data_IF_756938777813
#
_entry.id   IF_756938777813
#
_cell.length_a   1.000
_cell.length_b   1.000
_cell.length_c   1.000
_cell.angle_alpha   90.00
_cell.angle_beta   90.00
_cell.angle_gamma   90.00
#
_symmetry.space_group_name_H-M   'P 1'
#
loop_
_entity.id
_entity.type
_entity.pdbx_description
1 polymer ?
#
# COMPACT_ATOMS: atom_id res chain seq x y z
N UNK A 1 -14.43 -3.21 -12.23
CA UNK A 1 -15.25 -1.96 -11.91
C UNK A 1 -16.58 -2.36 -11.50
N UNK A 2 -17.21 -2.79 -12.27
CA UNK A 2 -18.68 -3.29 -12.53
C UNK A 2 -19.00 -3.90 -11.19
N UNK A 3 -18.55 -5.09 -11.02
CA UNK A 3 -18.46 -5.79 -9.33
C UNK A 3 -18.22 -5.10 -8.51
N UNK A 4 -17.14 -4.40 -8.54
CA UNK A 4 -17.14 -3.15 -7.21
C UNK A 4 -17.96 -2.20 -7.25
N UNK A 5 -18.90 -2.30 -7.76
CA UNK A 5 -19.66 -1.20 -7.58
C UNK A 5 -21.31 -1.26 -7.23
N UNK A 6 -21.19 -2.90 -7.97
CA UNK A 6 -22.61 -3.91 -7.44
C UNK A 6 -22.33 -4.08 -5.89
N UNK A 7 -20.93 -4.53 -5.87
CA UNK A 7 -21.33 -4.94 -4.17
C UNK A 7 -20.81 -3.63 -3.51
N UNK A 8 -20.66 -2.65 -3.63
CA UNK A 8 -20.50 -1.59 -2.96
C UNK A 8 -22.38 -0.88 -2.32
N UNK A 9 -23.62 -1.64 -3.04
CA UNK A 9 -24.21 -1.21 -2.91
C UNK A 9 -24.43 -1.53 -1.44
N UNK A 10 -23.73 -2.66 -0.09
CA UNK A 10 -24.13 -2.73 0.73
C UNK A 10 -22.61 -2.53 1.38
N UNK A 11 -22.92 -2.60 2.70
CA UNK A 11 -21.53 -2.59 3.34
C UNK A 11 -20.39 -3.23 3.41
N UNK A 12 -19.43 -3.63 2.66
CA UNK A 12 -18.09 -4.30 2.13
C UNK A 12 -17.60 -4.23 3.37
N UNK A 13 -17.27 -5.62 3.94
CA UNK A 13 -16.29 -5.99 4.90
C UNK A 13 -15.04 -5.93 4.25
N UNK A 14 -13.77 -6.02 4.90
CA UNK A 14 -12.23 -6.10 4.56
C UNK A 14 -12.49 -6.81 3.67
N UNK A 15 -13.02 -8.08 4.02
CA UNK A 15 -12.21 -9.43 3.20
C UNK A 15 -13.21 -9.38 1.85
N UNK A 16 -14.06 -9.19 1.36
CA UNK A 16 -14.63 -8.69 0.47
C UNK A 16 -13.52 -7.53 -0.60
N UNK A 17 -13.33 -6.62 0.28
CA UNK A 17 -12.77 -5.33 -0.40
C UNK A 17 -11.71 -6.07 -0.96
N UNK A 18 -10.55 -7.04 -0.27
CA UNK A 18 -9.59 -7.60 -0.74
C UNK A 18 -9.88 -8.49 -2.27
N UNK A 19 -10.50 -9.16 -2.03
CA UNK A 19 -11.00 -9.74 -3.09
C UNK A 19 -11.58 -9.09 -4.27
N UNK A 20 -12.04 -8.22 -4.19
CA UNK A 20 -13.12 -7.82 -5.64
C UNK A 20 -12.17 -6.17 -6.03
N UNK A 21 -11.52 -5.83 -5.12
CA UNK A 21 -10.61 -4.97 -5.64
C UNK A 21 -9.21 -4.66 -5.77
N UNK A 22 -8.22 -5.49 -4.23
CA UNK A 22 -7.10 -4.88 -4.14
C UNK A 22 -6.81 -6.42 -4.85
N UNK A 23 -6.98 -7.49 -4.97
CA UNK A 23 -6.34 -8.89 -5.49
C UNK A 23 -6.65 -8.76 -6.79
N UNK A 24 -7.61 -8.24 -7.84
CA UNK A 24 -7.48 -8.26 -8.91
C UNK A 24 -6.38 -7.01 -9.57
N UNK A 25 -6.29 -5.68 -8.62
CA UNK A 25 -5.63 -4.66 -9.24
C UNK A 25 -4.12 -5.43 -8.83
N UNK A 26 -3.56 -5.74 -8.31
CA UNK A 26 -2.18 -6.55 -7.89
C UNK A 26 -2.03 -7.74 -8.91
N UNK A 27 -3.01 -8.58 -9.59
CA UNK A 27 -3.19 -9.25 -10.95
C UNK A 27 -2.90 -8.52 -12.15
N UNK A 28 -3.61 -7.65 -12.04
CA UNK A 28 -3.44 -7.35 -13.20
C UNK A 28 -2.08 -6.03 -13.26
N UNK A 29 -1.50 -5.26 -12.32
CA UNK A 29 -0.32 -4.96 -11.94
C UNK A 29 0.82 -5.56 -12.27
N UNK A 30 0.50 -7.12 -11.92
CA UNK A 30 1.71 -7.85 -11.97
C UNK A 30 2.63 -8.44 -11.36
N UNK A 31 1.90 -8.25 -10.27
CA UNK A 31 3.01 -8.23 -8.70
C UNK A 31 2.38 -10.11 -8.48
N UNK A 32 1.76 -10.39 -8.80
CA UNK A 32 1.88 -11.97 -8.50
C UNK A 32 3.08 -13.11 -9.47
N UNK A 33 3.72 -12.36 -9.72
CA UNK A 33 5.11 -13.07 -10.69
C UNK A 33 6.43 -12.11 -10.07
N UNK A 34 7.90 -12.95 -10.44
CA UNK A 34 8.61 -12.50 -10.27
C UNK A 34 8.90 -11.11 -11.01
N UNK A 35 9.64 -10.45 -10.33
CA UNK A 35 10.43 -9.96 -9.21
C UNK A 35 9.66 -9.84 -8.04
N UNK A 36 8.29 -10.00 -7.88
CA UNK A 36 7.58 -9.57 -6.71
C UNK A 36 7.00 -10.65 -5.87
N UNK A 37 7.51 -10.64 -4.90
CA UNK A 37 6.81 -12.04 -3.34
C UNK A 37 5.91 -11.36 -3.06
N UNK A 38 4.90 -11.94 -2.53
CA UNK A 38 3.68 -11.47 -1.60
C UNK A 38 3.68 -12.22 -0.49
N UNK A 39 3.71 -11.62 0.90
CA UNK A 39 3.48 -12.71 2.11
C UNK A 39 2.26 -11.90 2.56
N UNK A 40 1.18 -12.20 3.16
CA UNK A 40 0.16 -11.70 3.73
C UNK A 40 0.52 -11.32 5.30
N UNK A 41 0.13 -10.63 6.06
CA UNK A 41 0.22 -10.31 7.34
C UNK A 41 1.40 -10.42 8.00
N UNK A 42 2.15 -9.35 8.30
CA UNK A 42 3.27 -9.15 9.34
C UNK A 42 2.69 -8.35 10.38
N UNK A 43 3.25 -8.37 11.01
CA UNK A 43 3.37 -7.42 12.63
C UNK A 43 4.75 -6.79 12.52
N UNK A 44 4.40 -5.54 12.84
CA UNK A 44 5.72 -5.43 13.47
C UNK A 44 5.93 -4.47 14.34
N UNK A 45 6.90 -4.49 15.05
CA UNK A 45 7.06 -3.75 16.24
C UNK A 45 8.15 -2.74 15.83
N UNK A 46 7.54 -1.43 16.74
CA UNK A 46 8.74 -0.10 16.47
C UNK A 46 8.82 0.25 17.87
N UNK A 47 10.03 0.56 18.56
CA UNK A 47 10.49 0.86 19.35
C UNK A 47 11.04 1.79 19.49
N UNK A 48 10.35 3.02 20.50
CA UNK A 48 10.50 4.46 20.29
C UNK A 48 12.23 4.44 21.20
N UNK A 49 12.66 5.25 20.20
CA UNK A 49 14.49 5.80 20.65
C UNK A 49 14.37 5.67 22.40
N UNK A 50 13.52 6.69 22.65
CA UNK A 50 13.58 6.27 24.24
C UNK A 50 13.18 4.85 25.04
N UNK A 51 12.64 3.98 24.42
CA UNK A 51 12.61 2.19 24.24
C UNK A 51 11.33 2.20 25.41
N UNK A 52 10.50 3.16 25.43
CA UNK A 52 9.58 3.89 26.72
C UNK A 52 8.19 3.24 25.62
N UNK A 53 8.28 3.35 24.84
CA UNK A 53 7.02 3.37 24.03
C UNK A 53 7.31 1.93 22.73
N UNK A 54 6.75 1.35 22.37
CA UNK A 54 6.31 0.11 21.47
C UNK A 54 4.68 0.54 20.63
N UNK A 55 5.27 0.74 18.91
CA UNK A 55 4.20 0.84 18.24
C UNK A 55 4.22 -0.29 17.47
N UNK A 56 3.06 -1.06 17.78
CA UNK A 56 2.41 -2.44 17.14
C UNK A 56 1.51 -1.80 15.96
N UNK A 57 1.59 -3.02 14.68
CA UNK A 57 1.60 -2.17 13.72
C UNK A 57 1.03 -3.94 12.94
N UNK A 58 0.24 -3.88 12.55
CA UNK A 58 -0.22 -5.26 11.47
C UNK A 58 -0.52 -4.87 10.17
N UNK A 59 0.16 -5.26 9.54
CA UNK A 59 0.06 -4.66 7.45
C UNK A 59 -1.08 -5.95 7.29
N UNK A 60 -1.92 -5.77 6.32
CA UNK A 60 -2.88 -6.58 5.88
C UNK A 60 -1.71 -7.65 4.90
N UNK A 61 -0.92 -6.46 3.23
CA UNK A 61 -0.44 -7.34 2.76
C UNK A 61 1.23 -6.40 1.92
N UNK A 62 2.06 -7.73 1.91
CA UNK A 62 3.56 -6.73 1.50
C UNK A 62 3.93 -7.68 0.45
N UNK A 63 4.05 -6.69 -0.33
CA UNK A 63 4.81 -7.20 -1.51
C UNK A 63 6.17 -6.46 -1.68
N UNK A 64 6.93 -7.06 -1.63
CA UNK A 64 8.63 -6.94 -1.93
C UNK A 64 9.47 -7.59 -3.15
N UNK A 65 10.15 -6.31 -3.57
CA UNK A 65 11.30 -7.55 -3.98
C UNK A 65 12.68 -6.89 -3.33
N UNK A 66 13.61 -7.73 -4.07
CA UNK A 66 15.00 -7.43 -2.78
C UNK A 66 15.41 -6.26 -2.95
N UNK A 67 15.07 -5.38 -4.08
CA UNK A 67 15.34 -3.93 -4.26
C UNK A 67 14.63 -2.64 -5.00
N UNK A 68 12.98 -3.31 -4.42
CA UNK A 68 12.06 -2.11 -4.57
C UNK A 68 10.73 -2.72 -3.63
N UNK A 69 10.15 -1.57 -2.86
CA UNK A 69 8.83 -2.07 -1.86
C UNK A 69 7.38 -1.67 -2.45
N UNK A 70 6.93 -2.55 -2.24
CA UNK A 70 5.15 -1.61 -2.50
C UNK A 70 4.15 -2.43 -1.53
N UNK A 71 4.37 -1.54 -0.35
CA UNK A 71 3.76 -1.82 0.81
C UNK A 71 2.10 -1.80 0.34
N UNK A 72 1.30 -2.08 1.22
CA UNK A 72 -0.39 -2.33 1.21
C UNK A 72 -0.50 -2.12 2.47
N UNK A 73 -1.42 -0.85 3.04
CA UNK A 73 -1.72 -1.17 4.18
C UNK A 73 -3.17 -0.90 3.85
N UNK A 74 -4.32 -1.53 4.58
CA UNK A 74 -6.11 -1.60 4.59
C UNK A 74 -6.26 -1.23 5.90
N UNK A 75 -6.72 0.37 6.09
CA UNK A 75 -7.56 0.67 6.69
C UNK A 75 -8.72 -0.46 7.16
N UNK A 76 -8.64 -0.76 8.57
CA UNK A 76 -9.60 -1.91 9.53
C UNK A 76 -10.91 -1.22 8.95
N UNK A 77 -11.46 0.06 8.28
CA UNK A 77 -12.86 0.49 7.96
C UNK A 77 -12.68 1.12 6.89
N UNK A 78 -13.71 1.50 5.70
CA UNK A 78 -13.85 1.95 4.82
C UNK A 78 -13.88 3.33 5.14
N UNK A 79 -14.53 3.38 6.37
CA UNK A 79 -15.07 4.83 6.84
C UNK A 79 -13.71 5.39 8.12
N UNK A 80 -12.46 4.92 7.94
CA UNK A 80 -11.65 5.29 8.49
C UNK A 80 -10.83 6.42 7.50
N UNK A 81 -10.22 7.34 8.15
CA UNK A 81 -9.34 8.08 7.43
C UNK A 81 -8.03 7.37 6.88
N UNK A 82 -7.71 7.70 5.82
CA UNK A 82 -6.05 6.54 5.43
C UNK A 82 -5.16 7.29 6.03
N UNK A 83 -5.56 8.92 6.29
CA UNK A 83 -4.17 9.65 6.91
C UNK A 83 -3.63 8.54 8.25
N UNK A 84 -4.64 7.66 9.07
CA UNK A 84 -4.62 7.29 9.96
C UNK A 84 -3.51 5.73 9.75
N UNK A 85 -3.15 5.30 8.30
CA UNK A 85 -2.56 4.34 8.07
C UNK A 85 -0.93 4.95 8.00
N UNK A 86 -0.52 6.19 7.32
CA UNK A 86 0.28 6.91 6.85
C UNK A 86 1.75 6.66 8.06
N UNK A 87 1.76 7.12 8.95
CA UNK A 87 2.49 6.78 10.39
C UNK A 87 3.35 4.99 10.09
N UNK A 88 2.22 4.49 10.03
CA UNK A 88 2.44 3.20 10.12
C UNK A 88 3.13 2.25 9.22
N UNK A 89 2.56 2.94 7.61
CA UNK A 89 3.16 2.74 6.43
C UNK A 89 4.68 2.99 6.39
N UNK A 90 5.06 4.24 6.63
CA UNK A 90 5.93 4.96 6.96
C UNK A 90 7.10 3.96 7.62
N UNK A 91 6.86 4.04 8.67
CA UNK A 91 7.42 3.23 9.75
C UNK A 91 7.61 2.16 9.08
N UNK A 92 6.87 1.04 8.84
CA UNK A 92 7.49 -0.42 8.17
C UNK A 92 8.59 0.10 6.31
N UNK A 93 8.21 1.26 5.90
CA UNK A 93 9.04 1.54 4.82
C UNK A 93 10.46 1.62 5.33
N UNK A 94 10.91 2.21 6.29
CA UNK A 94 12.11 3.09 7.32
C UNK A 94 12.55 1.80 7.59
N UNK A 95 12.16 0.85 8.48
CA UNK A 95 12.46 -0.37 9.14
C UNK A 95 12.99 -1.77 8.08
N UNK A 96 12.67 -0.99 6.59
CA UNK A 96 13.43 -2.20 5.73
C UNK A 96 13.72 -1.29 4.40
N UNK A 97 14.74 -0.35 4.65
CA UNK A 97 15.77 0.59 3.90
C UNK A 97 16.72 0.28 4.03
N UNK A 98 17.41 -1.21 3.47
CA UNK A 98 18.16 -1.77 3.39
C UNK A 98 19.37 -1.26 2.01
N UNK A 99 18.87 -0.34 1.48
CA UNK A 99 19.35 0.46 0.10
C UNK A 99 18.97 2.10 -0.14
N UNK A 100 19.89 2.64 -0.19
CA UNK A 100 19.63 4.08 -1.36
C UNK A 100 18.70 4.37 -2.10
N UNK A 101 17.99 3.43 -2.32
CA UNK A 101 16.57 3.11 -3.67
C UNK A 101 15.59 3.74 -2.75
N UNK A 102 14.87 4.76 -3.62
CA UNK A 102 13.84 4.92 -3.14
C UNK A 102 12.67 4.03 -2.45
N UNK A 103 11.73 3.77 -1.38
CA UNK A 103 10.72 2.87 -1.60
C UNK A 103 9.06 3.49 -1.87
N UNK A 104 8.59 2.47 -2.49
CA UNK A 104 7.41 3.03 -2.77
C UNK A 104 5.96 2.27 -1.96
N UNK A 105 4.96 2.48 -2.08
CA UNK A 105 3.78 2.20 -1.29
C UNK A 105 2.71 2.49 -1.44
N UNK A 106 1.64 2.19 -0.80
CA UNK A 106 0.06 2.63 -0.93
C UNK A 106 -0.73 2.43 0.12
N UNK A 107 -1.83 3.26 0.73
CA UNK A 107 -2.60 2.91 1.77
C UNK A 107 -4.06 3.21 0.61
N UNK A 108 -5.06 2.11 1.59
CA UNK A 108 -6.19 2.02 0.85
C UNK A 108 -7.34 1.35 1.55
N UNK A 109 -8.34 2.00 1.75
CA UNK A 109 -9.48 1.03 2.80
C UNK A 109 -10.44 0.70 1.39
N UNK A 110 -10.29 0.22 0.34
CA UNK A 110 -10.83 -0.38 -1.22
C UNK A 110 -11.27 0.84 -1.95
N UNK A 111 -11.98 1.83 -1.15
CA UNK A 111 -12.56 2.58 -2.29
C UNK A 111 -11.37 3.94 -2.79
N UNK A 112 -10.52 3.97 -1.77
CA UNK A 112 -9.55 5.34 -1.68
C UNK A 112 -7.92 4.64 -1.47
N UNK A 113 -7.41 5.64 -2.72
CA UNK A 113 -5.74 5.16 -2.27
C UNK A 113 -4.73 6.56 -2.50
N UNK A 114 -4.00 6.53 -1.22
CA UNK A 114 -2.78 7.53 -1.06
C UNK A 114 -1.31 6.65 -1.67
N UNK A 115 -0.58 7.01 -2.21
CA UNK A 115 0.55 6.73 -2.74
C UNK A 115 1.70 6.87 -2.19
N UNK A 116 2.63 6.40 -1.25
CA UNK A 116 3.71 6.79 -0.52
C UNK A 116 4.85 6.72 -1.68
N UNK A 117 5.83 7.58 -1.44
CA UNK A 117 7.42 7.40 -1.70
C UNK A 117 8.13 7.96 -0.31
N UNK A 118 9.19 6.99 -0.10
CA UNK A 118 10.44 7.38 1.29
C UNK A 118 11.40 6.77 0.29
N UNK A 119 12.57 8.26 0.62
CA UNK A 119 13.80 8.90 0.01
C UNK A 119 14.69 8.68 1.06
N UNK A 120 16.23 8.27 0.88
CA UNK A 120 16.81 8.84 2.13
C UNK A 120 18.28 9.18 0.98
N UNK A 121 18.22 10.43 1.37
CA UNK A 121 19.04 11.37 1.06
C UNK A 121 19.59 12.32 2.34
N UNK A 122 20.99 11.54 3.35
CA UNK A 122 20.76 11.59 5.07
C UNK A 122 19.68 11.71 5.59
N UNK A 123 18.75 12.40 5.42
CA UNK A 123 18.06 12.01 6.05
C UNK A 123 16.52 11.40 5.70
N UNK A 124 15.75 10.71 5.95
CA UNK A 124 14.70 9.81 5.23
C UNK A 124 13.78 10.87 5.07
N UNK A 125 12.77 11.37 4.12
CA UNK A 125 11.81 11.96 3.57
C UNK A 125 10.95 10.89 3.15
N UNK A 126 9.43 11.71 3.23
CA UNK A 126 8.50 10.71 2.35
C UNK A 126 7.69 12.17 1.81
N UNK A 127 6.95 11.61 0.69
CA UNK A 127 6.28 12.34 -0.27
C UNK A 127 4.46 11.47 -0.29
N UNK A 128 3.19 12.35 -0.46
CA UNK A 128 2.20 11.65 -0.52
C UNK A 128 1.66 12.11 -1.79
N UNK A 129 0.67 11.25 -2.56
CA UNK A 129 0.00 11.75 -3.41
C UNK A 129 -1.18 11.96 -3.46
N UNK A 130 -2.11 12.69 -3.98
CA UNK A 130 -3.22 13.23 -4.04
C UNK A 130 -4.07 11.92 -3.69
N UNK A 131 -5.52 11.98 -2.90
CA UNK A 131 -6.48 10.54 -3.05
C UNK A 131 -6.95 10.25 -4.29
N UNK A 132 -7.01 9.23 -4.69
CA UNK A 132 -7.23 8.37 -5.54
C UNK A 132 -8.65 7.55 -5.02
N UNK A 133 -9.71 8.16 -5.70
CA UNK A 133 -10.71 7.24 -5.34
C UNK A 133 -11.22 6.55 -7.10
N UNK A 134 -11.82 5.25 -6.30
CA UNK A 134 -11.99 4.26 -7.47
C UNK A 134 -13.32 4.37 -7.90
N UNK A 135 -14.60 5.76 -7.64
CA UNK A 135 -15.94 5.49 -7.80
C UNK A 135 -15.56 6.40 -9.00
N UNK A 136 -14.23 7.48 -8.91
CA UNK A 136 -14.24 8.75 -10.19
C UNK A 136 -14.13 8.21 -11.45
N UNK A 137 -14.23 8.47 -12.34
CA UNK A 137 -14.30 8.12 -13.56
C UNK A 137 -13.43 7.50 -14.58
N UNK A 138 -11.92 7.62 -13.85
CA UNK A 138 -10.61 7.63 -14.15
C UNK A 138 -9.87 6.72 -13.11
N UNK A 139 -10.62 6.94 -11.80
CA UNK A 139 -9.79 6.91 -10.63
C UNK A 139 -9.01 5.60 -10.42
N UNK A 140 -10.11 3.89 -10.87
CA UNK A 140 -9.20 3.03 -11.24
C UNK A 140 -8.26 2.73 -12.21
N UNK A 141 -8.39 3.40 -13.45
CA UNK A 141 -7.49 3.43 -14.45
C UNK A 141 -6.17 4.33 -13.62
N UNK A 142 -6.38 4.91 -13.31
CA UNK A 142 -5.14 6.38 -12.89
C UNK A 142 -4.26 4.93 -11.20
N UNK A 143 -5.04 4.70 -10.89
CA UNK A 143 -4.69 3.73 -9.63
C UNK A 143 -4.25 2.68 -10.08
N UNK A 144 -4.51 1.68 -11.60
CA UNK A 144 -3.67 0.65 -12.13
C UNK A 144 -2.61 1.01 -12.65
N UNK A 145 -2.60 1.95 -13.55
CA UNK A 145 -1.60 2.85 -14.42
C UNK A 145 -0.20 3.24 -13.05
N UNK A 146 -0.49 3.61 -12.18
CA UNK A 146 0.58 3.65 -10.83
C UNK A 146 1.24 2.66 -10.74
N UNK A 147 0.34 1.39 -10.33
CA UNK A 147 1.25 0.22 -10.21
C UNK A 147 1.68 -0.73 -11.26
N UNK A 148 0.81 -0.44 -12.28
CA UNK A 148 1.99 -1.17 -13.49
C UNK A 148 3.28 -0.47 -13.52
N UNK A 149 3.20 0.96 -13.79
CA UNK A 149 4.28 2.04 -13.36
C UNK A 149 5.62 1.15 -12.73
N UNK A 150 5.14 1.06 -11.09
CA UNK A 150 6.04 0.44 -10.34
C UNK A 150 6.76 -0.96 -10.77
N UNK A 151 5.58 -1.47 -11.12
CA UNK A 151 6.30 -2.85 -12.01
C UNK A 151 7.41 -2.77 -13.03
N UNK A 152 7.05 -1.59 -13.63
CA UNK A 152 8.36 -1.18 -14.56
C UNK A 152 9.33 -0.75 -14.49
N UNK A 153 9.62 -0.06 -13.28
CA UNK A 153 10.46 0.54 -12.42
C UNK A 153 11.57 -0.71 -11.54
N UNK A 154 10.93 -1.74 -11.19
CA UNK A 154 11.57 -2.74 -10.58
C UNK A 154 12.24 -3.74 -11.57
N UNK A 155 11.67 -3.56 -13.01
CA UNK A 155 12.18 -4.29 -14.44
C UNK A 155 13.14 -3.86 -14.78
N UNK A 156 13.71 -2.36 -14.81
CA UNK A 156 14.50 -2.15 -15.29
C UNK A 156 16.37 -2.13 -14.48
#
# INVERSE_FOLDING_TARGET
>A
KRDYLHLSERPMVETIVKMVVLSPLLKLAGFYRYPFYITAEKVVEITSQDQETIITGRLDILIYTPEFWVLVIEAKRADYSLEVGIPQALSYMLGSLESERPAFGFITNGPDFIFLKLSKDNTPKYGESDSFYLRNKTGLEQVLKILKRFNQLVRQ
#
